data_IF_903789210426
#
_entry.id   IF_903789210426
#
_cell.length_a   1.000
_cell.length_b   1.000
_cell.length_c   1.000
_cell.angle_alpha   90.00
_cell.angle_beta   90.00
_cell.angle_gamma   90.00
#
_symmetry.space_group_name_H-M   'P 1'
#
loop_
_entity.id
_entity.type
_entity.pdbx_description
1 polymer ?
#
# COMPACT_ATOMS: atom_id res chain seq x y z
N UNK A 1 -12.64 -1.64 -21.00
CA UNK A 1 -11.24 -1.80 -20.95
C UNK A 1 -10.99 -2.40 -22.23
N UNK A 2 -9.77 -2.19 -22.73
CA UNK A 2 -9.07 -2.70 -23.96
C UNK A 2 -8.06 -2.58 -23.24
N UNK A 3 -7.40 -4.08 -23.25
CA UNK A 3 -5.86 -4.19 -22.49
C UNK A 3 -4.75 -4.39 -23.84
N UNK A 4 -5.24 -4.58 -25.03
CA UNK A 4 -4.32 -4.35 -26.06
C UNK A 4 -3.79 -2.93 -26.29
N UNK A 5 -3.97 -2.03 -25.19
CA UNK A 5 -3.79 -0.99 -25.37
C UNK A 5 -2.58 -0.78 -24.41
N UNK A 6 -2.80 -1.47 -23.46
CA UNK A 6 -1.40 -1.64 -22.32
C UNK A 6 -0.84 -3.09 -22.11
N UNK A 7 0.68 -2.57 -21.53
CA UNK A 7 1.70 -3.86 -22.01
C UNK A 7 2.54 -3.95 -20.75
N UNK A 8 1.73 -3.50 -19.42
CA UNK A 8 2.15 -3.58 -18.36
C UNK A 8 1.56 -3.69 -17.24
N UNK A 9 0.82 -4.03 -15.81
CA UNK A 9 0.01 -3.99 -14.75
C UNK A 9 1.03 -3.69 -13.56
N UNK A 10 0.86 -2.72 -13.16
CA UNK A 10 1.12 -2.40 -10.88
C UNK A 10 0.55 -2.48 -10.57
N UNK A 11 0.42 -3.73 -9.72
CA UNK A 11 -0.21 -3.67 -8.35
C UNK A 11 -0.11 -3.16 -7.27
N UNK A 12 -0.78 -2.14 -6.41
CA UNK A 12 -0.54 -2.19 -4.81
C UNK A 12 -0.45 -3.54 -3.94
N UNK A 13 -0.28 -4.28 -3.00
CA UNK A 13 -0.20 -5.12 -2.07
C UNK A 13 -1.28 -4.99 -1.60
N UNK A 14 -1.17 -4.67 -0.62
CA UNK A 14 -2.44 -4.19 0.77
C UNK A 14 -3.85 -4.19 0.16
N UNK A 15 -4.96 -4.75 0.16
CA UNK A 15 -5.93 -4.09 -0.13
C UNK A 15 -6.08 -4.69 -1.37
N UNK A 16 -5.66 -4.53 -2.46
CA UNK A 16 -5.89 -4.74 -3.97
C UNK A 16 -5.62 -6.15 -3.98
N UNK A 17 -4.34 -6.91 -3.66
CA UNK A 17 -4.30 -8.28 -3.93
C UNK A 17 -4.45 -8.92 -2.56
N UNK A 18 -3.94 -8.67 -1.89
CA UNK A 18 -4.28 -9.66 0.04
C UNK A 18 -5.21 -8.46 0.70
N UNK A 19 -6.13 -9.29 1.67
CA UNK A 19 -6.97 -8.63 2.49
C UNK A 19 -6.03 -7.92 3.72
N UNK A 20 -4.71 -7.68 3.66
CA UNK A 20 -3.51 -7.31 4.57
C UNK A 20 -3.41 -5.69 4.96
N UNK A 21 -4.53 -5.06 4.07
CA UNK A 21 -4.62 -3.91 4.42
C UNK A 21 -5.68 -3.63 6.29
N UNK A 22 -6.75 -4.94 6.47
CA UNK A 22 -7.25 -4.58 7.64
C UNK A 22 -6.29 -5.08 8.27
N UNK A 23 -5.27 -5.92 8.62
CA UNK A 23 -4.13 -6.50 9.19
C UNK A 23 -3.23 -4.78 9.54
N UNK A 24 -3.06 -4.59 8.57
CA UNK A 24 -2.58 -2.74 8.58
C UNK A 24 -3.43 -1.89 9.74
N UNK A 25 -4.84 -1.63 9.21
CA UNK A 25 -5.41 -0.70 10.07
C UNK A 25 -5.70 -1.20 11.49
N UNK A 26 -5.91 -2.37 11.84
CA UNK A 26 -5.79 -3.32 13.15
C UNK A 26 -4.69 -2.61 13.75
N UNK A 27 -3.56 -3.05 13.10
CA UNK A 27 -2.14 -2.28 13.80
C UNK A 27 -1.60 -1.20 14.28
N UNK A 28 -2.05 -0.48 13.11
CA UNK A 28 -2.17 0.80 13.75
C UNK A 28 -3.49 1.48 14.54
N UNK A 29 -4.21 0.82 14.65
CA UNK A 29 -5.51 1.73 15.37
C UNK A 29 -5.08 0.95 17.10
N UNK A 30 -4.52 -0.18 16.98
CA UNK A 30 -4.12 -0.68 18.20
C UNK A 30 -2.80 0.41 19.11
N UNK A 31 -2.32 0.53 17.92
CA UNK A 31 -0.87 1.49 18.37
C UNK A 31 -1.34 2.63 18.89
N UNK A 32 -2.21 3.34 18.08
CA UNK A 32 -2.44 4.69 18.52
C UNK A 32 -3.56 5.08 19.48
N UNK A 33 -4.59 3.99 19.41
CA UNK A 33 -5.61 4.01 21.00
C UNK A 33 -4.22 3.89 22.00
N UNK A 34 -3.79 2.78 21.90
CA UNK A 34 -2.72 3.17 23.37
C UNK A 34 -1.55 4.46 23.27
N UNK A 35 -0.94 4.59 23.03
CA UNK A 35 -0.42 5.57 22.52
C UNK A 35 -0.75 6.87 22.63
N UNK A 36 -1.90 7.80 22.16
CA UNK A 36 -2.59 8.75 22.28
C UNK A 36 -3.27 8.58 24.04
N UNK A 37 -3.95 7.63 24.49
CA UNK A 37 -4.50 6.90 26.11
C UNK A 37 -2.99 7.68 27.11
N UNK A 38 -2.29 7.18 26.42
CA UNK A 38 -1.14 7.06 27.35
C UNK A 38 -0.82 8.60 27.73
N UNK A 39 -0.55 9.47 26.69
CA UNK A 39 -0.27 10.93 26.54
C UNK A 39 -1.54 11.63 27.29
N UNK A 40 -2.65 10.87 27.27
CA UNK A 40 -3.44 11.74 28.11
C UNK A 40 -4.46 12.63 27.09
N UNK A 41 -3.93 11.86 25.78
CA UNK A 41 -5.19 13.04 25.00
C UNK A 41 -6.39 12.35 24.60
N UNK A 42 -7.34 11.70 25.56
CA UNK A 42 -8.69 11.13 25.71
C UNK A 42 -9.45 12.16 24.98
N UNK A 43 -9.27 13.60 24.70
CA UNK A 43 -10.39 14.64 23.91
C UNK A 43 -10.27 14.30 22.55
N UNK A 44 -8.76 13.86 21.79
CA UNK A 44 -8.21 13.46 20.28
C UNK A 44 -8.41 12.13 20.13
N UNK A 45 -9.56 11.50 20.21
CA UNK A 45 -8.80 9.94 20.28
C UNK A 45 -8.47 9.32 18.94
N UNK A 46 -8.14 8.10 18.71
CA UNK A 46 -7.89 7.69 17.29
C UNK A 46 -9.10 7.32 16.77
N UNK A 47 -9.50 7.49 15.52
CA UNK A 47 -10.25 7.40 14.81
C UNK A 47 -10.50 6.68 13.57
N UNK A 48 -11.35 5.47 13.18
CA UNK A 48 -11.45 5.28 12.10
C UNK A 48 -10.69 5.96 10.68
N UNK A 49 -11.42 7.53 10.62
CA UNK A 49 -10.88 8.03 9.54
C UNK A 49 -9.57 8.27 9.70
N UNK A 50 -8.86 8.43 10.96
CA UNK A 50 -7.50 8.58 10.78
C UNK A 50 -6.36 7.75 10.08
N UNK A 51 -7.07 6.28 9.96
CA UNK A 51 -6.25 5.26 8.78
C UNK A 51 -6.12 6.33 7.37
N UNK A 52 -7.18 6.28 6.83
CA UNK A 52 -7.20 6.43 5.57
C UNK A 52 -6.70 8.30 5.09
N UNK A 53 -6.64 8.82 6.02
CA UNK A 53 -6.47 10.31 5.93
C UNK A 53 -4.86 10.67 6.31
N UNK A 54 -4.25 10.00 7.58
CA UNK A 54 -2.80 10.35 7.80
C UNK A 54 -1.95 8.87 7.33
N UNK A 55 -2.63 7.70 7.19
CA UNK A 55 -1.60 6.39 7.37
C UNK A 55 -1.20 6.01 6.02
N UNK A 56 -2.65 5.40 5.44
CA UNK A 56 -2.95 4.34 4.14
C UNK A 56 -2.16 4.93 2.98
N UNK A 57 -1.22 3.51 2.35
CA UNK A 57 -1.02 4.01 0.99
C UNK A 57 1.02 4.45 1.85
N UNK A 58 1.17 5.34 2.73
CA UNK A 58 2.56 5.22 3.43
C UNK A 58 3.81 4.58 3.85
N UNK A 59 4.74 5.19 3.39
CA UNK A 59 5.66 4.33 3.94
C UNK A 59 5.58 4.49 6.08
N UNK A 60 6.07 3.34 6.72
CA UNK A 60 5.96 3.22 7.46
C UNK A 60 5.90 4.64 8.90
N UNK A 61 7.11 5.16 8.61
CA UNK A 61 7.58 6.19 9.55
C UNK A 61 6.92 7.36 9.09
N UNK A 62 6.50 7.34 7.78
CA UNK A 62 5.15 8.94 6.76
C UNK A 62 4.28 8.64 7.82
N UNK A 63 3.82 7.23 8.05
CA UNK A 63 2.28 7.42 8.69
C UNK A 63 2.47 7.22 9.93
N UNK A 64 3.11 7.31 11.08
CA UNK A 64 3.75 7.91 12.05
C UNK A 64 3.96 9.24 12.14
N UNK A 65 4.67 9.48 11.51
CA UNK A 65 4.81 11.44 11.29
C UNK A 65 3.50 12.13 11.27
N UNK A 66 3.00 11.67 10.22
CA UNK A 66 1.64 12.11 9.69
C UNK A 66 0.77 11.80 10.79
N UNK A 67 0.13 10.78 11.20
CA UNK A 67 -0.61 10.77 12.30
C UNK A 67 0.03 11.78 13.56
N UNK A 68 1.04 11.65 13.89
CA UNK A 68 1.91 11.88 15.15
C UNK A 68 1.24 14.19 15.34
N UNK A 69 1.62 14.27 13.72
CA UNK A 69 1.39 15.82 13.49
C UNK A 69 -0.01 15.90 13.49
N UNK A 70 -1.00 15.29 13.35
CA UNK A 70 -2.62 15.64 12.84
C UNK A 70 -2.94 16.11 14.47
N UNK A 71 -2.18 15.59 15.96
CA UNK A 71 -2.80 15.91 16.90
C UNK A 71 -1.58 16.90 17.53
N UNK A 72 -0.94 17.64 16.94
CA UNK A 72 -0.13 18.67 17.41
C UNK A 72 1.55 18.11 17.94
N UNK A 73 1.26 16.61 17.99
CA UNK A 73 2.59 15.97 18.33
C UNK A 73 4.05 15.74 17.43
N UNK A 74 4.89 16.00 18.46
CA UNK A 74 6.46 15.78 17.82
C UNK A 74 7.23 14.84 18.57
N UNK A 75 7.22 13.94 17.76
CA UNK A 75 8.67 12.78 18.52
C UNK A 75 10.35 12.81 17.82
N UNK A 76 10.94 12.29 18.83
CA UNK A 76 12.20 12.25 18.06
C UNK A 76 12.29 11.48 16.95
N UNK A 77 12.73 11.56 15.63
CA UNK A 77 12.84 10.61 14.57
C UNK A 77 13.29 9.08 14.74
N UNK A 78 14.33 9.03 15.83
CA UNK A 78 15.18 7.88 16.18
C UNK A 78 15.60 6.71 14.97
N UNK A 79 15.70 5.78 15.45
CA UNK A 79 16.78 5.10 14.39
C UNK A 79 16.00 3.88 13.91
N UNK A 80 16.53 3.45 12.43
CA UNK A 80 15.27 1.87 11.94
C UNK A 80 15.69 1.19 13.06
N UNK A 81 16.90 1.25 13.63
CA UNK A 81 16.77 -0.26 14.84
C UNK A 81 16.23 -0.09 16.10
N UNK A 82 15.42 1.01 16.46
CA UNK A 82 14.78 1.71 17.42
C UNK A 82 13.74 0.02 17.83
N UNK A 83 14.01 -0.66 18.95
CA UNK A 83 13.15 -0.82 19.56
C UNK A 83 11.23 -0.98 20.00
N UNK A 84 10.94 -1.59 19.70
CA UNK A 84 9.54 -1.48 19.71
C UNK A 84 8.79 -0.84 20.98
N UNK A 85 9.73 -0.62 22.24
CA UNK A 85 9.03 -0.02 23.51
C UNK A 85 9.91 1.57 23.62
N UNK A 86 11.12 1.84 22.31
CA UNK A 86 11.33 3.47 22.26
C UNK A 86 10.36 4.28 21.95
N UNK A 87 10.15 5.48 22.31
CA UNK A 87 9.32 6.52 21.90
C UNK A 87 9.82 7.27 21.07
N UNK A 88 10.26 6.69 20.04
CA UNK A 88 10.50 7.80 18.94
C UNK A 88 9.57 7.46 17.54
N UNK A 89 9.95 7.90 15.92
CA UNK A 89 8.56 7.30 15.13
C UNK A 89 9.08 6.02 15.08
N UNK A 90 10.50 6.02 14.89
CA UNK A 90 11.29 4.97 14.18
C UNK A 90 10.44 3.24 15.01
N UNK A 91 10.53 4.05 16.65
CA UNK A 91 10.22 3.04 17.72
C UNK A 91 8.37 2.57 17.37
N UNK A 92 7.56 3.60 17.31
CA UNK A 92 6.08 3.10 17.44
C UNK A 92 5.99 2.37 15.78
N UNK A 93 6.93 2.88 14.68
CA UNK A 93 6.43 2.27 13.62
C UNK A 93 6.86 1.02 13.60
N UNK A 94 8.59 0.28 14.36
CA UNK A 94 8.36 -1.06 14.46
C UNK A 94 7.85 -1.59 15.36
N UNK A 95 7.17 -0.92 16.62
CA UNK A 95 5.90 -1.39 17.78
C UNK A 95 4.49 -1.81 16.70
N UNK A 96 4.33 -1.23 15.54
CA UNK A 96 3.42 -1.84 14.89
C UNK A 96 3.45 -2.82 14.04
N UNK A 97 4.76 -3.01 13.38
CA UNK A 97 5.37 -3.94 12.18
C UNK A 97 5.60 -5.00 13.30
N UNK A 98 5.86 -5.38 14.55
CA UNK A 98 6.00 -6.72 15.09
C UNK A 98 4.31 -7.05 15.07
N UNK A 99 3.23 -6.15 15.80
CA UNK A 99 2.24 -6.89 15.70
C UNK A 99 2.22 -7.26 14.32
N UNK A 100 2.10 -6.71 12.93
CA UNK A 100 1.72 -7.83 11.73
C UNK A 100 2.60 -8.38 11.67
N UNK A 101 3.92 -8.59 11.77
CA UNK A 101 4.32 -9.96 11.15
C UNK A 101 3.95 -11.21 12.14
N UNK A 102 3.54 -10.81 13.78
CA UNK A 102 2.79 -11.89 14.27
C UNK A 102 1.60 -12.50 13.93
N UNK A 103 1.30 -11.51 13.33
CA UNK A 103 0.04 -11.90 12.76
C UNK A 103 -0.10 -12.69 11.50
N UNK A 104 0.77 -12.12 10.03
CA UNK A 104 1.44 -13.06 9.14
C UNK A 104 1.82 -14.09 9.61
N UNK A 105 2.30 -14.51 10.52
CA UNK A 105 3.00 -15.47 10.92
C UNK A 105 1.75 -16.86 11.55
N UNK A 106 0.80 -15.90 12.49
CA UNK A 106 0.25 -16.92 12.92
C UNK A 106 -1.19 -17.86 12.03
N UNK A 107 -1.71 -16.58 11.14
CA UNK A 107 -2.83 -16.67 10.36
C UNK A 107 -2.68 -16.91 9.01
N UNK A 108 -1.40 -16.82 8.35
CA UNK A 108 -1.16 -16.65 7.15
C UNK A 108 -2.14 -15.49 6.53
N UNK A 109 -1.76 -15.82 4.89
CA UNK A 109 -2.67 -14.74 4.03
C UNK A 109 -3.01 -15.43 2.78
N UNK A 110 -4.19 -15.57 2.32
CA UNK A 110 -4.80 -15.92 1.30
C UNK A 110 -5.20 -14.10 0.63
N UNK A 111 -4.49 -14.76 -0.85
CA UNK A 111 -5.46 -13.56 -2.13
C UNK A 111 -6.77 -13.69 -2.04
N UNK A 112 -7.13 -12.09 -2.62
CA UNK A 112 -8.52 -12.18 -2.93
C UNK A 112 -8.67 -12.97 -4.06
N UNK A 113 -9.46 -13.63 -4.28
CA UNK A 113 -10.10 -14.33 -5.60
C UNK A 113 -10.18 -13.62 -6.21
N UNK A 114 -11.15 -12.61 -6.79
CA UNK A 114 -10.80 -12.07 -7.70
C UNK A 114 -9.51 -11.46 -8.65
N UNK A 115 -8.89 -11.56 -7.08
CA UNK A 115 -7.65 -10.48 -7.88
C UNK A 115 -6.61 -11.74 -8.65
N UNK A 116 -6.91 -13.43 -7.86
CA UNK A 116 -6.07 -14.03 -8.28
C UNK A 116 -6.94 -14.22 -10.41
N UNK A 117 -8.04 -14.04 -10.21
CA UNK A 117 -8.60 -14.39 -11.36
C UNK A 117 -8.34 -13.04 -12.50
N UNK A 118 -7.93 -12.13 -12.86
CA UNK A 118 -7.18 -11.41 -13.18
C UNK A 118 -5.51 -11.70 -13.52
N UNK A 119 -5.09 -11.60 -12.09
CA UNK A 119 -3.87 -12.27 -12.27
C UNK A 119 -3.72 -13.86 -13.53
N UNK A 120 -4.15 -14.72 -13.16
CA UNK A 120 -4.16 -15.37 -14.47
C UNK A 120 -4.42 -15.07 -15.53
N UNK A 121 -5.76 -14.03 -15.95
CA UNK A 121 -5.91 -13.84 -17.42
C UNK A 121 -5.16 -12.82 -18.06
N UNK A 122 -4.20 -12.07 -16.75
CA UNK A 122 -3.10 -11.26 -17.69
C UNK A 122 -1.83 -12.18 -18.14
N UNK A 123 -1.53 -12.99 -17.23
CA UNK A 123 -0.47 -14.17 -17.43
C UNK A 123 -0.99 -14.81 -18.45
N UNK A 124 -1.94 -15.25 -18.82
CA UNK A 124 -2.22 -16.09 -20.61
C UNK A 124 -2.14 -15.15 -21.39
N UNK A 125 -2.32 -13.79 -21.38
CA UNK A 125 -2.21 -12.65 -22.51
C UNK A 125 -0.41 -12.32 -22.73
N UNK A 126 0.49 -13.21 -21.35
CA UNK A 126 1.50 -12.43 -21.35
C UNK A 126 1.66 -10.76 -21.33
N UNK A 127 1.02 -10.45 -20.59
CA UNK A 127 1.14 -8.68 -19.68
C UNK A 127 2.19 -9.13 -18.55
N UNK A 128 2.99 -7.68 -18.57
CA UNK A 128 4.17 -7.26 -17.94
C UNK A 128 3.46 -7.60 -16.61
N UNK A 129 3.79 -8.04 -15.35
CA UNK A 129 3.22 -7.61 -13.92
C UNK A 129 4.23 -7.16 -12.93
N UNK A 130 3.72 -5.67 -12.17
CA UNK A 130 4.55 -5.86 -10.83
C UNK A 130 4.07 -5.47 -9.79
N UNK A 131 4.46 -5.62 -8.56
CA UNK A 131 4.14 -5.24 -7.57
C UNK A 131 4.63 -4.10 -6.85
N UNK A 132 3.52 -2.86 -6.40
CA UNK A 132 4.89 -1.68 -5.75
C UNK A 132 3.49 -1.58 -4.58
N UNK A 133 4.37 -1.82 -3.49
CA UNK A 133 3.73 -1.25 -2.22
C UNK A 133 4.69 -0.73 -0.98
N UNK A 134 4.14 0.62 -0.52
CA UNK A 134 5.07 0.87 0.68
C UNK A 134 5.90 0.40 1.72
N UNK A 135 4.97 -0.94 1.72
CA UNK A 135 5.62 -2.15 3.28
C UNK A 135 6.77 -2.95 2.64
N UNK A 136 7.75 -2.70 3.80
CA UNK A 136 8.82 -3.58 3.95
C UNK A 136 8.61 -5.33 3.50
N UNK A 137 7.59 -5.37 4.32
CA UNK A 137 6.73 -6.75 4.63
C UNK A 137 6.42 -7.67 2.93
N UNK A 138 6.84 -6.95 1.92
CA UNK A 138 5.69 -6.87 0.75
C UNK A 138 6.27 -8.70 0.41
N UNK A 139 7.58 -8.84 0.20
CA UNK A 139 8.29 -10.32 -0.34
C UNK A 139 7.62 -11.02 0.89
N UNK A 140 7.46 -11.11 2.12
CA UNK A 140 6.58 -12.34 3.08
C UNK A 140 5.16 -11.72 2.97
N UNK A 141 4.29 -11.50 2.44
CA UNK A 141 3.58 -11.30 2.40
C UNK A 141 3.28 -11.86 0.66
N UNK A 142 3.88 -11.84 -0.24
CA UNK A 142 3.77 -12.66 -1.34
C UNK A 142 4.03 -13.76 -1.29
N UNK A 143 5.33 -14.34 -0.60
CA UNK A 143 5.24 -15.87 -0.26
C UNK A 143 4.22 -16.60 0.70
N UNK A 144 3.71 -15.77 1.50
CA UNK A 144 2.61 -16.44 2.83
C UNK A 144 1.18 -16.35 1.56
N UNK A 145 1.17 -15.56 0.44
CA UNK A 145 -0.04 -15.32 -0.17
C UNK A 145 0.15 -16.43 -0.99
N UNK A 146 1.08 -17.25 -1.45
CA UNK A 146 1.66 -17.96 -2.86
C UNK A 146 1.47 -17.22 -4.32
N UNK A 147 2.10 -16.43 -3.91
CA UNK A 147 2.14 -14.94 -5.28
C UNK A 147 3.73 -14.43 -5.41
N UNK A 148 4.77 -15.35 -5.05
CA UNK A 148 5.95 -14.64 -4.90
C UNK A 148 6.46 -14.86 -6.65
N UNK A 149 5.99 -16.13 -6.89
CA UNK A 149 6.60 -16.21 -8.45
C UNK A 149 5.58 -15.73 -9.69
N UNK A 150 4.64 -14.60 -9.41
CA UNK A 150 3.59 -14.22 -10.38
C UNK A 150 4.32 -13.02 -11.00
N UNK A 151 5.28 -12.67 -9.81
CA UNK A 151 5.88 -11.11 -10.54
C UNK A 151 7.61 -10.98 -10.67
N UNK A 152 7.72 -10.60 -11.68
CA UNK A 152 8.99 -10.48 -12.14
C UNK A 152 9.43 -9.22 -11.34
N UNK A 153 8.96 -8.02 -10.99
CA UNK A 153 9.07 -6.48 -10.32
C UNK A 153 8.73 -6.67 -9.18
N UNK A 154 9.13 -6.30 -7.72
CA UNK A 154 8.52 -6.27 -6.48
C UNK A 154 9.49 -4.73 -6.02
N UNK A 155 8.89 -3.58 -6.12
CA UNK A 155 9.25 -2.41 -5.70
C UNK A 155 8.55 -2.29 -4.44
N UNK A 156 9.05 -2.47 -3.13
CA UNK A 156 8.60 -2.60 -2.03
C UNK A 156 9.33 -1.40 -1.10
N UNK A 157 9.06 -1.03 0.34
CA UNK A 157 9.72 0.08 1.11
C UNK A 157 11.01 -0.16 1.26
N UNK A 158 11.36 -1.33 1.24
CA UNK A 158 13.15 -1.12 1.48
C UNK A 158 13.94 -1.06 0.03
N UNK A 159 13.41 -1.30 -0.99
CA UNK A 159 13.68 -1.00 -2.88
C UNK A 159 13.71 0.74 -2.31
N UNK A 160 12.39 1.11 -2.35
CA UNK A 160 12.43 2.57 -1.65
C UNK A 160 13.32 3.20 -1.35
N UNK A 161 13.78 2.85 0.07
CA UNK A 161 14.27 3.46 0.63
C UNK A 161 16.22 3.29 0.28
N UNK A 162 16.40 2.46 -0.34
CA UNK A 162 17.64 1.85 -0.71
C UNK A 162 18.17 2.70 -2.25
N UNK A 163 17.12 3.02 -2.86
CA UNK A 163 17.27 3.76 -4.32
C UNK A 163 16.83 5.32 -3.90
N UNK A 164 15.97 5.40 -3.16
CA UNK A 164 16.37 6.86 -2.30
C UNK A 164 14.60 7.37 -3.40
N UNK A 165 13.76 6.83 -3.33
CA UNK A 165 12.33 6.89 -4.16
C UNK A 165 11.51 7.77 -3.30
N UNK A 166 11.34 8.66 -3.50
CA UNK A 166 9.89 9.08 -2.57
C UNK A 166 8.71 8.03 -2.59
N UNK A 167 8.10 7.71 -1.52
CA UNK A 167 6.78 7.34 -1.30
C UNK A 167 5.24 7.75 -1.44
N UNK A 168 4.67 6.86 -1.86
CA UNK A 168 3.15 7.63 -2.19
C UNK A 168 2.87 8.80 -1.24
N UNK A 169 2.17 9.73 -2.05
CA UNK A 169 1.63 9.92 -2.94
C UNK A 169 2.34 10.26 -4.63
N UNK A 170 3.58 10.49 -4.12
CA UNK A 170 4.91 9.99 -5.39
C UNK A 170 5.23 9.35 -6.27
N UNK A 171 4.61 9.18 -7.52
CA UNK A 171 4.65 8.17 -8.62
C UNK A 171 5.74 7.65 -8.68
N UNK A 172 7.07 8.08 -8.06
CA UNK A 172 8.24 7.80 -7.90
C UNK A 172 8.29 6.11 -8.15
N UNK A 173 7.65 5.28 -6.82
CA UNK A 173 7.66 4.32 -7.11
C UNK A 173 7.23 3.07 -8.30
N UNK A 174 6.36 3.56 -8.56
CA UNK A 174 5.45 3.10 -9.42
C UNK A 174 6.42 3.25 -11.18
N UNK A 175 6.81 4.58 -11.26
CA UNK A 175 7.41 4.64 -12.46
C UNK A 175 9.07 3.95 -12.29
N UNK A 176 9.42 3.65 -11.12
CA UNK A 176 10.77 3.07 -11.23
C UNK A 176 10.08 1.55 -11.50
N UNK A 177 8.81 0.79 -10.78
CA UNK A 177 8.85 0.10 -11.44
C UNK A 177 8.31 -0.56 -13.13
N UNK A 178 7.70 0.42 -13.63
CA UNK A 178 7.71 0.58 -15.11
C UNK A 178 8.77 0.78 -15.70
N UNK A 179 9.60 1.23 -15.42
CA UNK A 179 11.24 1.20 -15.92
C UNK A 179 11.64 -0.13 -16.23
N UNK A 180 11.48 -1.04 -15.00
CA UNK A 180 11.76 -2.11 -14.76
C UNK A 180 11.75 -3.44 -16.08
N UNK A 181 10.25 -2.96 -15.54
CA UNK A 181 9.50 -3.66 -16.81
C UNK A 181 9.85 -3.21 -18.20
N UNK A 182 10.67 -2.26 -18.76
CA UNK A 182 10.98 -1.76 -19.76
C UNK A 182 9.34 -1.46 -20.43
N UNK A 183 8.08 -1.03 -19.81
CA UNK A 183 7.44 -0.44 -20.52
C UNK A 183 6.98 0.89 -20.48
N UNK A 184 6.55 1.76 -21.57
CA UNK A 184 6.11 3.06 -20.94
C UNK A 184 4.87 3.46 -20.17
N UNK A 185 5.31 4.47 -19.22
CA UNK A 185 3.95 4.60 -17.83
C UNK A 185 2.86 5.25 -18.37
N UNK A 186 2.86 5.46 -19.96
CA UNK A 186 1.03 5.62 -20.66
C UNK A 186 0.60 4.30 -21.19
N UNK A 187 1.42 3.16 -21.52
CA UNK A 187 0.72 2.17 -21.70
C UNK A 187 1.06 0.82 -20.52
N UNK A 188 0.99 1.42 -19.24
CA UNK A 188 1.05 1.17 -17.94
C UNK A 188 -0.33 1.01 -17.08
N UNK A 189 -0.98 0.32 -16.89
CA UNK A 189 -2.44 0.09 -15.81
C UNK A 189 -1.80 0.19 -14.26
N UNK A 190 -2.24 1.11 -13.38
CA UNK A 190 -1.86 0.75 -12.17
C UNK A 190 -3.14 0.60 -11.17
N UNK A 191 -3.23 -0.30 -10.47
CA UNK A 191 -4.64 -0.98 -9.29
C UNK A 191 -4.12 -0.60 -7.73
N UNK A 192 -4.80 0.29 -7.21
CA UNK A 192 -4.67 0.71 -6.12
C UNK A 192 -6.31 1.09 -5.32
N UNK A 193 -5.93 0.63 -3.74
CA UNK A 193 -6.84 0.97 -2.58
C UNK A 193 -6.81 2.38 -1.78
N UNK A 194 -5.96 2.85 -2.15
CA UNK A 194 -5.46 3.94 -1.02
C UNK A 194 -5.47 4.94 -1.95
N UNK A 195 -6.02 6.09 -1.71
CA UNK A 195 -5.73 7.72 -1.95
C UNK A 195 -4.42 8.22 -2.07
N UNK A 196 -3.66 7.97 -1.44
CA UNK A 196 -2.04 8.18 -1.59
C UNK A 196 -1.65 7.83 -2.82
N UNK A 197 -2.23 6.15 -3.19
CA UNK A 197 -1.58 5.56 -3.92
C UNK A 197 -2.30 5.78 -5.73
N UNK A 198 -3.72 6.17 -5.57
CA UNK A 198 -3.87 6.69 -6.56
C UNK A 198 -3.32 8.08 -7.09
N UNK A 199 -3.36 8.99 -5.99
CA UNK A 199 -2.06 9.76 -6.34
C UNK A 199 -1.21 9.82 -6.77
N UNK A 200 -0.50 8.80 -6.16
CA UNK A 200 0.90 7.85 -6.95
C UNK A 200 0.65 7.73 -8.33
N UNK A 201 -0.27 6.93 -9.17
CA UNK A 201 -0.71 6.79 -10.10
C UNK A 201 -0.54 7.63 -10.88
N UNK A 202 -1.68 8.73 -10.64
CA UNK A 202 -1.95 10.09 -11.25
C UNK A 202 -0.42 10.99 -12.01
N UNK A 203 0.53 11.10 -10.82
CA UNK A 203 1.15 12.01 -10.23
C UNK A 203 2.44 11.19 -11.69
N UNK A 204 2.74 9.90 -11.41
CA UNK A 204 3.26 9.43 -12.14
C UNK A 204 2.90 9.47 -14.04
N UNK A 205 1.68 9.59 -14.37
CA UNK A 205 1.10 10.16 -15.46
C UNK A 205 1.19 8.39 -16.10
N UNK A 206 0.27 7.90 -15.56
CA UNK A 206 -0.05 6.50 -15.94
C UNK A 206 -1.31 6.33 -16.92
N UNK A 207 -1.44 5.40 -18.04
CA UNK A 207 -2.11 5.55 -18.96
C UNK A 207 -3.78 4.99 -18.50
N UNK A 208 -4.00 4.57 -17.34
CA UNK A 208 -4.85 4.19 -16.32
C UNK A 208 -4.64 4.34 -14.71
N UNK A 209 -5.45 4.30 -14.31
CA UNK A 209 -5.53 4.56 -12.95
C UNK A 209 -6.86 3.93 -11.93
N UNK A 210 -6.80 2.30 -11.77
CA UNK A 210 -8.44 1.51 -11.25
C UNK A 210 -8.16 1.86 -9.95
N UNK A 211 -8.57 2.64 -9.74
CA UNK A 211 -9.38 2.44 -7.91
C UNK A 211 -9.91 1.16 -7.65
N UNK A 212 -9.22 0.27 -6.36
CA UNK A 212 -10.09 -0.78 -5.82
C UNK A 212 -11.23 -0.58 -4.53
N UNK A 213 -12.16 -0.32 -4.71
CA UNK A 213 -13.00 0.03 -3.41
C UNK A 213 -12.67 -1.00 -2.55
N UNK A 214 -12.39 -0.03 -1.31
CA UNK A 214 -12.50 -1.17 0.26
C UNK A 214 -12.57 -0.50 1.40
N UNK A 215 -13.31 0.87 0.93
CA UNK A 215 -14.43 1.49 2.22
C UNK A 215 -13.60 2.61 2.19
N UNK A 216 -13.34 3.34 1.53
CA UNK A 216 -12.50 4.75 0.70
C UNK A 216 -13.71 5.16 0.48
N UNK A 217 -14.98 4.36 -0.73
CA UNK A 217 -15.66 4.79 -1.89
C UNK A 217 -15.34 5.84 -2.96
N UNK A 218 -15.80 5.27 -3.37
CA UNK A 218 -15.60 5.83 -5.06
C UNK A 218 -15.78 7.29 -5.26
N UNK A 219 -16.73 8.09 -4.79
CA UNK A 219 -16.55 9.62 -5.11
C UNK A 219 -14.55 10.16 -4.50
N UNK A 220 -14.22 8.80 -3.61
CA UNK A 220 -12.77 9.74 -3.03
C UNK A 220 -11.65 9.45 -3.87
N UNK A 221 -11.97 8.40 -4.00
CA UNK A 221 -10.94 7.31 -5.39
C UNK A 221 -10.84 8.09 -6.58
N UNK A 222 -12.15 8.59 -7.10
CA UNK A 222 -12.10 10.01 -8.16
C UNK A 222 -11.80 10.63 -8.19
N UNK A 223 -12.22 11.08 -6.91
CA UNK A 223 -11.33 12.81 -6.96
C UNK A 223 -9.87 12.72 -6.51
N UNK A 224 -9.43 11.71 -5.78
CA UNK A 224 -7.77 11.44 -6.31
C UNK A 224 -7.26 11.05 -7.06
N UNK A 225 -8.02 10.80 -8.89
CA UNK A 225 -7.41 10.28 -9.87
C UNK A 225 -7.39 9.37 -10.14
N UNK A 226 -8.39 8.56 -9.62
CA UNK A 226 -9.02 7.12 -10.49
C UNK A 226 -9.41 7.24 -11.53
N UNK A 227 -9.12 7.05 -12.94
CA UNK A 227 -9.91 7.10 -13.93
C UNK A 227 -11.50 6.21 -14.30
N UNK A 228 -10.79 4.70 -13.54
CA UNK A 228 -11.85 3.26 -13.18
C UNK A 228 -12.18 3.37 -11.87
N UNK A 229 -13.16 3.36 -10.95
CA UNK A 229 -13.11 2.38 -9.71
C UNK A 229 -13.85 0.94 -9.65
N UNK A 230 -13.72 -0.26 -8.82
CA UNK A 230 -13.89 -1.26 -9.01
C UNK A 230 -14.47 -1.95 -7.79
N UNK A 231 -15.23 -3.21 -7.66
CA UNK A 231 -15.08 -3.61 -6.24
C UNK A 231 -14.59 -4.72 -6.06
N UNK A 232 -14.07 -5.45 -6.71
CA UNK A 232 -13.24 -6.67 -7.50
C UNK A 232 -12.71 -6.53 -8.24
N UNK A 233 -11.82 -7.13 -8.74
CA UNK A 233 -10.72 -7.66 -9.86
C UNK A 233 -10.84 -8.10 -10.79
N UNK A 234 -12.17 -8.68 -10.35
CA UNK A 234 -12.72 -10.12 -11.73
C UNK A 234 -13.24 -9.08 -12.70
N UNK A 235 -14.09 -8.14 -12.32
CA UNK A 235 -14.91 -7.00 -13.13
C UNK A 235 -14.19 -7.00 -14.47
N UNK A 236 -12.76 -7.21 -14.28
CA UNK A 236 -11.87 -6.60 -15.41
C UNK A 236 -10.93 -7.68 -16.04
N UNK A 237 -11.54 -9.10 -16.07
CA UNK A 237 -10.70 -10.42 -16.54
C UNK A 237 -11.78 -10.47 -17.58
N UNK A 238 -11.75 -9.91 -18.37
CA UNK A 238 -12.42 -10.27 -19.82
C UNK A 238 -11.87 -9.15 -21.36
#
# INVERSE_FOLDING_TARGET
MNWDDYGAVLFDLDGVLTPTAEVHMRAWRDLFVDFLTRRGLVDQPYQESDYFEHIDGKPRYDGVRSMLASRGLQLAEGDPSDGPDVETVCGLGNRKNAFFTAVLADDGVQPYPGSVVLLDFLAERGTAMAVVSSSRNAPAVLEAAGLADRFEVVVDGALAQREGLPGKPSGATYVHAAEQLGVPVQRTVVFEDALSGVEAGRDGGFGLVVGVDRGVGVERLTAAGADLVVADLAELAR
#
